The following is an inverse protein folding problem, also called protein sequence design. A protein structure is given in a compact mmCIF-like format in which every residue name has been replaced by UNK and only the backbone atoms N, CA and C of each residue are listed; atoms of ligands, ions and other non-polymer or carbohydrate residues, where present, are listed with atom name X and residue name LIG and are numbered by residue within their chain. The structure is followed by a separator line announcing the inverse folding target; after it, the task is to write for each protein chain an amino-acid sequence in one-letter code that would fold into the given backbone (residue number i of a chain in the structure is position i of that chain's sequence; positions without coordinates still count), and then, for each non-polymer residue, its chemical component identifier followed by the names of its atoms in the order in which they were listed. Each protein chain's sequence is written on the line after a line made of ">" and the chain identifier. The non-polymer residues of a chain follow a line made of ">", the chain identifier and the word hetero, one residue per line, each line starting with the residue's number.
data_IF_417574203306
#
_entry.id   IF_417574203306
#
_cell.length_a   1.000
_cell.length_b   1.000
_cell.length_c   1.000
_cell.angle_alpha   90.00
_cell.angle_beta   90.00
_cell.angle_gamma   90.00
#
_symmetry.space_group_name_H-M   'P 1'
#
loop_
_entity.id
_entity.type
_entity.pdbx_description
1 polymer ?
#
# COMPACT_ATOMS: atom_id res chain seq x y z
N UNK A 1 17.38 1.33 -4.84
CA UNK A 1 16.02 2.02 -5.61
C UNK A 1 14.99 2.09 -4.50
N UNK A 2 13.95 2.94 -5.18
CA UNK A 2 12.37 3.60 -4.73
C UNK A 2 11.46 3.03 -5.36
N UNK A 3 10.04 3.10 -4.31
CA UNK A 3 8.90 2.72 -5.17
C UNK A 3 8.15 4.78 -4.81
N UNK A 4 7.56 5.01 -6.10
CA UNK A 4 6.53 6.49 -5.23
C UNK A 4 5.42 6.24 -5.42
N UNK A 5 5.19 5.86 -3.73
CA UNK A 5 3.65 5.73 -3.21
C UNK A 5 2.70 6.75 -2.47
N UNK A 6 1.60 6.98 -3.65
CA UNK A 6 0.45 7.78 -3.09
C UNK A 6 -1.03 6.98 -3.16
N UNK A 7 -1.11 6.77 -1.54
CA UNK A 7 -2.29 6.45 -0.82
C UNK A 7 -3.35 7.94 -0.82
N UNK A 8 -4.55 7.50 -1.58
CA UNK A 8 -5.44 8.71 -1.97
C UNK A 8 -7.01 7.66 -0.90
N UNK A 9 -7.41 8.57 -0.80
CA UNK A 9 -8.89 8.61 0.23
C UNK A 9 -9.59 9.60 -0.67
N UNK A 10 -11.16 9.30 -1.07
CA UNK A 10 -11.69 10.68 -1.73
C UNK A 10 -11.82 12.16 -1.27
N UNK A 11 -11.56 12.10 -0.19
CA UNK A 11 -11.43 13.40 0.62
C UNK A 11 -9.52 14.16 0.73
N UNK A 12 -8.98 13.48 0.71
CA UNK A 12 -7.74 13.47 0.91
C UNK A 12 -6.57 12.83 0.65
N UNK A 13 -5.17 13.16 -0.29
CA UNK A 13 -3.82 12.04 0.16
C UNK A 13 -3.71 12.03 1.21
N UNK A 14 -3.41 10.57 1.45
CA UNK A 14 -3.08 10.25 2.91
C UNK A 14 -1.46 10.12 2.74
N UNK A 15 -0.74 9.75 2.44
CA UNK A 15 0.67 9.73 1.68
C UNK A 15 1.02 9.60 0.62
N UNK A 16 1.84 10.52 0.30
CA UNK A 16 3.15 10.83 -0.94
C UNK A 16 4.45 10.62 -0.20
N UNK A 17 4.92 9.39 -0.89
CA UNK A 17 6.94 9.50 -0.84
C UNK A 17 7.07 8.02 -1.53
N UNK A 18 8.09 8.29 -1.20
CA UNK A 18 9.47 7.18 -1.58
C UNK A 18 9.58 6.15 -0.78
N UNK A 19 9.37 5.25 -1.02
CA UNK A 19 9.24 3.84 -0.23
C UNK A 19 10.37 3.16 -0.91
N UNK A 20 10.18 1.93 0.18
CA UNK A 20 11.67 0.89 -0.31
C UNK A 20 11.08 -0.56 -0.61
N UNK A 21 9.89 -0.61 0.36
CA UNK A 21 8.75 -2.00 0.10
C UNK A 21 7.48 -1.98 0.53
N UNK A 22 6.30 -2.39 -0.34
CA UNK A 22 4.83 -2.05 -0.08
C UNK A 22 4.23 -4.24 0.82
N UNK A 23 3.93 -4.02 1.61
CA UNK A 23 3.43 -5.30 2.00
C UNK A 23 2.09 -5.41 2.52
N UNK A 24 0.82 -5.66 1.47
CA UNK A 24 -0.31 -5.62 1.90
C UNK A 24 -0.95 -7.07 2.07
N UNK A 25 -1.42 -6.91 3.50
CA UNK A 25 -2.26 -8.20 3.87
C UNK A 25 -3.41 -8.40 3.35
N UNK A 26 -3.71 -9.42 3.04
CA UNK A 26 -5.77 -9.24 2.23
C UNK A 26 -5.96 -10.38 3.33
N UNK A 27 -7.33 -10.89 3.01
CA UNK A 27 -8.01 -12.30 3.47
C UNK A 27 -7.37 -13.02 2.91
N UNK A 28 -7.04 -12.77 1.48
CA UNK A 28 -6.86 -14.06 0.57
C UNK A 28 -4.82 -14.43 0.45
N UNK A 29 -4.72 -13.62 1.63
CA UNK A 29 -2.69 -13.38 1.49
C UNK A 29 -1.93 -12.35 1.59
N UNK A 30 -0.95 -12.31 1.74
CA UNK A 30 -0.10 -11.31 1.57
C UNK A 30 0.14 -10.83 0.18
N UNK A 31 0.63 -9.75 -0.24
CA UNK A 31 1.01 -9.21 -1.60
C UNK A 31 2.19 -8.27 -1.12
N UNK A 32 3.47 -8.70 -1.37
CA UNK A 32 4.71 -7.90 -1.90
C UNK A 32 4.63 -6.96 -3.25
N UNK A 33 5.31 -5.91 -2.99
CA UNK A 33 5.54 -5.36 -4.36
C UNK A 33 7.30 -4.19 -3.89
N UNK A 34 8.06 -5.05 -4.69
CA UNK A 34 8.69 -4.33 -4.87
C UNK A 34 9.68 -3.73 -6.24
N UNK A 35 10.67 -2.31 -5.75
CA UNK A 35 10.71 -1.50 -7.06
C UNK A 35 11.28 -2.22 -8.23
N UNK A 36 10.63 -2.00 -9.13
CA UNK A 36 10.94 -2.52 -10.95
C UNK A 36 10.37 -3.48 -11.15
N UNK A 37 8.82 -3.35 -10.44
CA UNK A 37 8.28 -5.04 -10.31
C UNK A 37 7.12 -4.63 -11.59
N UNK A 38 6.52 -5.28 -12.31
CA UNK A 38 5.40 -5.42 -13.30
C UNK A 38 4.15 -4.17 -12.95
N UNK A 39 3.71 -3.72 -13.88
CA UNK A 39 2.49 -2.66 -13.48
C UNK A 39 1.32 -3.83 -12.97
N UNK A 40 0.73 -3.86 -12.17
CA UNK A 40 -0.54 -4.38 -11.38
C UNK A 40 -1.54 -3.90 -10.66
N UNK A 41 -2.50 -4.09 -11.23
CA UNK A 41 -3.49 -3.48 -10.71
C UNK A 41 -4.80 -4.41 -10.12
N UNK A 42 -4.95 -4.64 -8.56
CA UNK A 42 -5.71 -5.42 -8.32
C UNK A 42 -6.83 -4.82 -7.00
N UNK A 43 -8.02 -5.52 -7.34
CA UNK A 43 -8.59 -4.64 -5.75
C UNK A 43 -8.09 -4.81 -4.54
N UNK A 44 -8.22 -4.27 -3.94
CA UNK A 44 -7.64 -4.70 -2.45
C UNK A 44 -8.93 -4.84 -1.33
N UNK A 45 -8.79 -5.80 -0.84
CA UNK A 45 -10.13 -5.74 0.38
C UNK A 45 -9.35 -5.64 1.69
N UNK A 46 -10.15 -5.39 2.65
CA UNK A 46 -9.97 -5.22 3.94
C UNK A 46 -8.74 -5.63 4.17
N UNK A 47 -7.69 -4.90 4.69
CA UNK A 47 -6.69 -5.10 5.26
C UNK A 47 -5.40 -4.52 6.29
N UNK A 48 -4.31 -4.74 6.13
CA UNK A 48 -3.37 -3.93 6.95
C UNK A 48 -2.44 -3.72 5.44
N UNK A 49 -1.96 -2.88 5.57
CA UNK A 49 -0.78 -2.31 5.22
C UNK A 49 0.53 -1.87 5.46
N UNK A 50 1.67 -2.33 5.58
CA UNK A 50 2.90 -2.04 5.90
C UNK A 50 4.11 -1.30 4.70
N UNK A 51 4.52 -0.28 4.92
CA UNK A 51 5.33 0.64 4.19
C UNK A 51 6.80 0.41 4.47
N UNK A 52 7.78 0.61 4.36
CA UNK A 52 9.01 0.82 4.89
C UNK A 52 9.38 1.68 4.30
N UNK A 53 9.47 2.94 4.74
CA UNK A 53 9.91 4.25 4.68
C UNK A 53 11.28 4.28 5.47
N UNK A 54 12.40 4.88 4.98
CA UNK A 54 13.45 5.10 5.59
C UNK A 54 13.92 4.38 6.87
N UNK A 55 13.90 2.52 6.12
CA UNK A 55 14.37 1.10 7.26
C UNK A 55 13.47 1.40 8.35
N UNK A 56 12.24 1.98 8.41
CA UNK A 56 11.69 2.19 9.70
C UNK A 56 9.69 1.52 8.73
N UNK A 57 9.36 0.58 9.50
CA UNK A 57 8.65 0.39 9.02
C UNK A 57 6.78 1.12 9.64
N UNK A 58 5.79 1.47 8.39
CA UNK A 58 5.01 2.34 8.96
C UNK A 58 3.78 1.16 8.43
N UNK A 59 2.81 1.32 9.94
CA UNK A 59 1.59 0.27 9.57
C UNK A 59 0.81 1.14 9.39
N UNK A 60 -0.03 0.92 8.49
CA UNK A 60 -1.80 1.92 8.27
C UNK A 60 -2.52 0.51 8.30
N UNK A 61 -3.35 0.84 9.19
CA UNK A 61 -4.43 -0.26 9.61
C UNK A 61 -5.99 0.77 8.61
N UNK A 62 -6.76 0.13 7.62
CA UNK A 62 -7.69 0.34 6.39
C UNK A 62 -7.39 0.56 5.33
N UNK A 63 -7.72 -0.36 4.29
CA UNK A 63 -8.47 0.03 3.21
C UNK A 63 -9.92 -0.79 3.11
N UNK A 64 -11.29 -0.19 3.75
CA UNK A 64 -12.16 -0.70 3.11
C UNK A 64 -12.80 0.26 2.50
N UNK A 65 -13.04 -0.02 0.67
CA UNK A 65 -13.45 0.95 0.07
C UNK A 65 -15.18 -0.33 -0.51
N UNK A 66 -16.16 0.03 0.81
CA UNK A 66 -17.35 -0.40 0.48
C UNK A 66 -18.43 0.85 -0.30
N UNK A 67 -18.11 0.57 -1.54
CA UNK A 67 -19.29 1.43 -2.19
C UNK A 67 -20.53 0.79 -2.05
N UNK A 68 -21.13 1.36 -1.71
CA UNK A 68 -22.61 0.91 -1.47
C UNK A 68 -23.34 0.88 -3.33
#
# INVERSE_FOLDING_TARGET
>A
MTLNLCIITPNRIVLDSEVKEIILSTNSGQIGVLPNDAPIATTIDIGILRIRLNDQWLTIARVSIESN
#
